data_IF_005367091721
#
_entry.id   IF_005367091721
#
_cell.length_a   1.000
_cell.length_b   1.000
_cell.length_c   1.000
_cell.angle_alpha   90.00
_cell.angle_beta   90.00
_cell.angle_gamma   90.00
#
_symmetry.space_group_name_H-M   'P 1'
#
loop_
_entity.id
_entity.type
_entity.pdbx_description
1 polymer ?
#
# COMPACT_ATOMS: atom_id res chain seq x y z
N UNK A 1 -20.57 -31.64 6.32
CA UNK A 1 -19.15 -31.74 6.31
C UNK A 1 -18.46 -30.04 6.40
N UNK A 2 -17.96 -29.86 7.78
CA UNK A 2 -17.69 -28.78 8.21
C UNK A 2 -16.31 -27.88 7.47
N UNK A 3 -16.33 -26.87 7.35
CA UNK A 3 -15.54 -25.58 6.30
C UNK A 3 -13.98 -26.26 6.87
N UNK A 4 -12.84 -26.85 5.76
CA UNK A 4 -11.80 -26.98 6.53
C UNK A 4 -11.26 -25.91 6.67
N UNK A 5 -10.64 -25.06 7.99
CA UNK A 5 -10.17 -24.16 8.24
C UNK A 5 -8.79 -24.29 8.13
N UNK A 6 -7.95 -25.13 8.37
CA UNK A 6 -6.42 -25.38 8.18
C UNK A 6 -6.45 -25.03 6.51
N UNK A 7 -6.83 -24.69 5.77
CA UNK A 7 -6.41 -25.13 4.20
C UNK A 7 -6.89 -23.59 4.52
N UNK A 8 -7.10 -22.97 5.18
CA UNK A 8 -7.07 -20.86 5.17
C UNK A 8 -6.78 -20.44 5.54
N UNK A 9 -5.80 -21.20 6.74
CA UNK A 9 -4.45 -20.97 7.28
C UNK A 9 -3.79 -20.01 6.93
N UNK A 10 -3.13 -20.86 5.61
CA UNK A 10 -2.29 -20.41 4.50
C UNK A 10 -2.14 -19.33 3.59
N UNK A 11 -3.71 -19.17 3.21
CA UNK A 11 -4.24 -17.83 2.23
C UNK A 11 -4.58 -16.34 3.57
N UNK A 12 -4.48 -16.68 4.93
CA UNK A 12 -4.78 -15.63 6.03
C UNK A 12 -3.58 -14.92 5.92
N UNK A 13 -1.99 -16.00 6.08
CA UNK A 13 -1.20 -15.59 6.46
C UNK A 13 -0.41 -14.75 5.54
N UNK A 14 -0.90 -15.18 3.89
CA UNK A 14 -0.33 -14.38 2.79
C UNK A 14 -0.85 -13.13 2.89
N UNK A 15 -2.29 -12.77 3.14
CA UNK A 15 -3.33 -12.03 3.06
C UNK A 15 -2.82 -10.97 4.30
N UNK A 16 -2.50 -11.47 5.26
CA UNK A 16 -2.05 -10.63 6.26
C UNK A 16 -0.75 -9.64 5.91
N UNK A 17 0.13 -10.74 5.36
CA UNK A 17 1.45 -10.31 4.90
C UNK A 17 1.60 -9.34 4.17
N UNK A 18 0.55 -9.45 2.64
CA UNK A 18 0.44 -8.26 1.66
C UNK A 18 -0.39 -7.14 2.66
N UNK A 19 -1.40 -6.90 3.52
CA UNK A 19 -1.92 -6.40 3.92
C UNK A 19 -1.34 -5.22 4.61
N UNK A 20 -0.15 -5.72 6.13
CA UNK A 20 1.25 -4.89 6.45
C UNK A 20 1.77 -4.39 5.97
N UNK A 21 2.53 -4.91 4.46
CA UNK A 21 3.24 -4.31 3.65
C UNK A 21 2.15 -2.86 2.72
N UNK A 22 1.12 -3.65 2.54
CA UNK A 22 0.76 -2.61 1.72
C UNK A 22 0.19 -1.25 2.54
N UNK A 23 -0.42 -1.88 3.85
CA UNK A 23 -0.55 -0.22 4.61
C UNK A 23 0.49 -0.02 5.29
N UNK A 24 2.12 0.03 5.71
CA UNK A 24 3.29 0.31 6.01
C UNK A 24 3.68 0.91 4.69
N UNK A 25 3.51 0.44 3.59
CA UNK A 25 4.23 1.02 2.66
C UNK A 25 3.64 2.61 2.26
N UNK A 26 1.85 2.65 2.14
CA UNK A 26 1.42 3.70 2.13
C UNK A 26 1.23 5.00 3.15
N UNK A 27 1.44 3.83 4.54
CA UNK A 27 1.73 5.13 5.57
C UNK A 27 3.14 5.73 5.36
N UNK A 28 4.38 5.40 4.97
CA UNK A 28 5.75 5.75 4.98
C UNK A 28 5.32 6.35 3.93
N UNK A 29 5.29 6.30 2.57
CA UNK A 29 4.92 7.78 1.91
C UNK A 29 4.11 8.60 2.15
N UNK A 30 3.06 8.87 2.61
CA UNK A 30 1.98 9.91 3.47
C UNK A 30 2.51 10.64 4.38
N UNK A 31 3.99 10.04 5.04
CA UNK A 31 4.68 10.39 6.01
C UNK A 31 5.77 11.25 5.27
N UNK A 32 6.53 10.79 4.35
CA UNK A 32 7.14 11.40 3.68
C UNK A 32 6.48 12.46 2.33
N UNK A 33 5.45 12.27 2.41
CA UNK A 33 4.79 14.02 1.45
C UNK A 33 3.81 14.63 2.35
N UNK A 34 4.20 15.09 3.64
CA UNK A 34 4.03 15.78 4.56
C UNK A 34 2.42 15.75 5.08
N UNK A 35 1.98 14.25 5.02
CA UNK A 35 0.94 13.72 5.27
C UNK A 35 -0.30 13.69 4.28
N UNK A 36 0.06 13.77 3.22
CA UNK A 36 -0.63 14.08 1.69
C UNK A 36 -0.36 13.14 1.10
N UNK A 37 -1.50 12.30 0.30
CA UNK A 37 -1.38 11.39 -0.71
C UNK A 37 -0.48 11.30 -1.95
N UNK A 38 0.55 10.26 -2.15
CA UNK A 38 1.24 10.38 -3.34
C UNK A 38 0.81 10.42 -4.19
N UNK A 39 1.25 11.78 -5.07
CA UNK A 39 0.61 11.49 -6.57
C UNK A 39 0.76 10.88 -7.63
N UNK A 40 -0.02 9.65 -8.56
CA UNK A 40 0.00 9.53 -9.59
C UNK A 40 -0.70 9.64 -11.06
N UNK A 41 0.63 9.30 -12.25
CA UNK A 41 -0.08 10.03 -13.50
C UNK A 41 0.80 11.23 -13.74
N UNK A 42 2.03 11.41 -13.03
CA UNK A 42 2.68 13.03 -12.80
C UNK A 42 3.23 13.22 -14.14
N UNK A 43 2.37 13.95 -14.76
CA UNK A 43 2.77 14.28 -16.43
C UNK A 43 4.17 15.48 -16.22
N UNK A 44 4.38 15.84 -17.37
CA UNK A 44 5.72 16.62 -17.73
C UNK A 44 5.46 18.36 -17.02
N UNK A 45 3.92 18.57 -17.19
CA UNK A 45 3.93 19.73 -16.51
C UNK A 45 3.98 20.02 -14.86
N UNK A 46 3.67 19.04 -14.41
CA UNK A 46 3.59 18.49 -12.87
C UNK A 46 4.71 18.21 -12.26
N UNK A 47 5.26 17.80 -13.02
CA UNK A 47 6.95 17.26 -12.28
C UNK A 47 8.14 18.79 -12.57
N UNK A 48 7.57 19.76 -13.31
CA UNK A 48 8.00 21.14 -13.38
C UNK A 48 7.43 21.95 -12.39
N UNK A 49 6.19 22.09 -12.02
CA UNK A 49 5.29 22.61 -11.29
C UNK A 49 5.63 22.37 -9.78
N UNK A 50 6.01 21.30 -9.69
CA UNK A 50 6.42 20.13 -7.91
C UNK A 50 8.16 20.50 -7.71
N UNK A 51 9.52 20.63 -8.90
CA UNK A 51 10.69 20.97 -8.23
C UNK A 51 10.42 21.85 -7.27
N UNK A 52 11.57 21.46 -6.25
CA UNK A 52 11.90 22.49 -5.23
C UNK A 52 12.28 24.35 -6.46
#
# INVERSE_FOLDING_TARGET
MGVPFETLIPFAIMLTMFGITGAGLSKVRAMQNGGKRGRHSVDQWDSQSTKP
#
